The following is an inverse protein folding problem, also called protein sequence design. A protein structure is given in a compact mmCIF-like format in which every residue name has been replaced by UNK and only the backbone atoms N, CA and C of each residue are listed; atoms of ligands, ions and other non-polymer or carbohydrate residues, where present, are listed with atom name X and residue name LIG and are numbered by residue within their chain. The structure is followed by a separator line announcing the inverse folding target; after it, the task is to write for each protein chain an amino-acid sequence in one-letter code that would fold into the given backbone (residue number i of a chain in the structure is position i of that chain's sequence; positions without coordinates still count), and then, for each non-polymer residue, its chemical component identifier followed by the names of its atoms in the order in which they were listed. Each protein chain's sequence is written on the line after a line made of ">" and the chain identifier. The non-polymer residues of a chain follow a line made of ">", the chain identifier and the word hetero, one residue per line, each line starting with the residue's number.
data_IF_299124145650
#
_entry.id   IF_299124145650
#
_cell.length_a   1.000
_cell.length_b   1.000
_cell.length_c   1.000
_cell.angle_alpha   90.00
_cell.angle_beta   90.00
_cell.angle_gamma   90.00
#
_symmetry.space_group_name_H-M   'P 1'
#
loop_
_entity.id
_entity.type
_entity.pdbx_description
1 polymer ?
#
# COMPACT_ATOMS: atom_id res chain seq x y z
N UNK A 1 25.02 -12.53 5.93
CA UNK A 1 23.52 -13.56 5.60
C UNK A 1 23.41 -13.72 4.37
N UNK A 2 23.35 -15.20 4.00
CA UNK A 2 22.86 -15.78 3.14
C UNK A 2 21.65 -15.84 3.24
N UNK A 3 20.95 -15.33 1.47
CA UNK A 3 19.23 -15.10 1.74
C UNK A 3 19.03 -15.54 0.15
N UNK A 4 17.76 -16.65 0.16
CA UNK A 4 17.17 -17.10 -1.17
C UNK A 4 16.16 -16.20 -1.73
N UNK A 5 16.77 -16.15 -2.91
CA UNK A 5 15.20 -15.53 -3.70
C UNK A 5 14.35 -16.05 -4.28
N UNK A 6 13.53 -17.08 -3.09
CA UNK A 6 12.48 -17.99 -3.42
C UNK A 6 11.41 -17.53 -4.18
N UNK A 7 11.01 -15.85 -4.37
CA UNK A 7 9.64 -15.94 -4.52
C UNK A 7 10.00 -15.90 -6.40
N UNK A 8 11.84 -15.65 -7.04
CA UNK A 8 11.72 -15.62 -8.53
C UNK A 8 11.47 -16.66 -8.78
N UNK A 9 11.51 -18.17 -8.17
CA UNK A 9 10.71 -19.40 -8.56
C UNK A 9 9.34 -19.60 -8.39
N UNK A 10 8.56 -18.97 -7.94
CA UNK A 10 7.33 -19.21 -7.71
C UNK A 10 6.24 -19.75 -9.10
N UNK A 11 6.50 -18.99 -10.39
CA UNK A 11 5.71 -19.24 -11.66
C UNK A 11 6.95 -21.07 -11.84
N UNK A 12 7.68 -20.93 -12.20
CA UNK A 12 8.50 -22.52 -11.74
C UNK A 12 7.98 -23.58 -11.15
N UNK A 13 7.68 -23.46 -10.15
CA UNK A 13 7.24 -23.95 -9.04
C UNK A 13 5.37 -24.65 -9.46
N UNK A 14 4.99 -23.37 -9.85
CA UNK A 14 3.48 -23.82 -9.88
C UNK A 14 3.76 -24.61 -11.61
N UNK A 15 4.05 -24.24 -12.14
CA UNK A 15 4.56 -24.91 -13.68
C UNK A 15 5.03 -26.53 -13.45
N UNK A 16 5.63 -26.12 -12.67
CA UNK A 16 6.18 -27.84 -12.93
C UNK A 16 5.57 -28.65 -11.69
N UNK A 17 4.17 -28.49 -11.39
CA UNK A 17 3.12 -29.24 -10.46
C UNK A 17 2.59 -30.38 -11.81
N UNK A 18 2.29 -29.40 -13.27
CA UNK A 18 1.62 -29.86 -14.04
C UNK A 18 2.23 -30.92 -14.89
N UNK A 19 3.45 -31.59 -14.36
CA UNK A 19 3.92 -32.93 -15.03
C UNK A 19 4.17 -33.92 -13.52
N UNK A 20 3.84 -33.83 -12.83
CA UNK A 20 3.57 -33.97 -11.19
C UNK A 20 2.44 -35.20 -11.29
N UNK A 21 2.91 -36.38 -10.93
CA UNK A 21 1.49 -37.97 -10.44
C UNK A 21 1.37 -37.27 -8.75
N UNK A 22 1.07 -36.27 -8.87
CA UNK A 22 0.10 -35.60 -7.62
C UNK A 22 -1.38 -35.72 -7.62
N UNK A 23 -1.87 -36.12 -6.62
CA UNK A 23 -3.69 -36.02 -6.75
C UNK A 23 -3.25 -34.43 -6.42
N UNK A 24 -4.61 -34.35 -7.37
CA UNK A 24 -5.82 -33.24 -7.42
C UNK A 24 -5.23 -32.09 -6.14
N UNK A 25 -5.58 -32.81 -4.93
CA UNK A 25 -5.74 -32.11 -3.55
C UNK A 25 -4.30 -31.66 -3.46
N UNK A 26 -2.99 -31.94 -3.82
CA UNK A 26 -1.75 -31.83 -3.09
C UNK A 26 -1.33 -30.69 -4.33
N UNK A 27 -1.69 -30.67 -5.40
CA UNK A 27 -0.88 -29.93 -6.35
C UNK A 27 -1.52 -28.46 -6.40
N UNK A 28 -3.15 -28.82 -5.90
CA UNK A 28 -3.83 -27.10 -5.83
C UNK A 28 -3.29 -26.74 -4.38
N UNK A 29 -3.38 -27.49 -3.29
CA UNK A 29 -3.29 -27.17 -2.12
C UNK A 29 -1.02 -26.32 -2.38
N UNK A 30 -0.42 -26.77 -3.17
CA UNK A 30 0.83 -25.66 -3.62
C UNK A 30 0.40 -24.56 -4.22
N UNK A 31 0.13 -24.48 -5.28
CA UNK A 31 -0.60 -23.45 -6.05
C UNK A 31 -1.17 -22.79 -5.09
N UNK A 32 -2.28 -22.57 -4.34
CA UNK A 32 -2.55 -21.87 -3.40
C UNK A 32 -1.53 -21.32 -2.16
N UNK A 33 -0.68 -21.88 -2.21
CA UNK A 33 0.49 -21.47 -1.02
C UNK A 33 1.51 -20.56 -1.60
N UNK A 34 1.52 -21.13 -2.77
CA UNK A 34 2.35 -20.43 -3.74
C UNK A 34 1.61 -18.94 -4.08
N UNK A 35 0.19 -18.47 -4.25
CA UNK A 35 -0.36 -17.72 -4.21
C UNK A 35 -0.35 -16.56 -5.32
N UNK A 36 -0.66 -17.33 -6.83
CA UNK A 36 -0.57 -16.33 -7.88
C UNK A 36 -1.93 -15.58 -7.93
N UNK A 37 -1.64 -14.39 -7.87
CA UNK A 37 -2.60 -13.19 -7.84
C UNK A 37 -2.53 -12.14 -9.36
N UNK A 38 -3.89 -11.84 -9.62
CA UNK A 38 -4.10 -11.20 -10.89
C UNK A 38 -4.51 -10.00 -9.39
N UNK A 39 -3.76 -8.35 -10.24
CA UNK A 39 -3.92 -7.12 -9.86
C UNK A 39 -3.82 -5.80 -10.82
N UNK A 40 -4.61 -4.88 -10.74
CA UNK A 40 -4.47 -3.69 -11.50
C UNK A 40 -3.43 -2.53 -10.51
N UNK A 41 -2.84 -1.77 -11.58
CA UNK A 41 -2.33 -0.21 -11.34
C UNK A 41 -3.65 0.30 -11.30
N UNK A 42 -3.85 1.58 -10.51
CA UNK A 42 -4.72 2.57 -10.57
C UNK A 42 -3.99 3.79 -10.33
N UNK A 43 -4.49 4.92 -11.19
CA UNK A 43 -3.63 6.05 -11.33
C UNK A 43 -4.40 6.85 -10.52
N UNK A 44 -3.85 7.95 -9.57
CA UNK A 44 -4.60 8.95 -8.64
C UNK A 44 -4.36 10.10 -9.10
N UNK A 45 -4.56 10.90 -9.91
CA UNK A 45 -4.37 12.60 -10.03
C UNK A 45 -4.22 13.17 -8.77
N UNK A 46 -3.76 14.01 -8.77
CA UNK A 46 -3.18 14.59 -7.11
C UNK A 46 -3.19 16.50 -7.73
N UNK A 47 -3.15 17.17 -6.61
CA UNK A 47 -3.74 18.87 -6.38
C UNK A 47 -1.93 19.21 -6.92
N UNK A 48 -1.56 18.61 -6.64
CA UNK A 48 -0.17 18.94 -6.83
C UNK A 48 0.79 18.62 -8.53
N UNK A 49 -0.22 17.84 -9.18
CA UNK A 49 -0.26 18.05 -10.69
C UNK A 49 0.44 16.85 -10.72
N UNK A 50 0.72 15.63 -9.90
CA UNK A 50 1.64 14.42 -9.99
C UNK A 50 0.70 13.29 -9.94
N UNK A 51 0.83 12.13 -10.47
CA UNK A 51 -0.24 11.03 -10.21
C UNK A 51 0.43 9.62 -8.78
N UNK A 52 -0.20 9.19 -8.12
CA UNK A 52 0.39 8.26 -7.27
C UNK A 52 -0.38 7.25 -7.48
N UNK A 53 0.10 6.15 -8.17
CA UNK A 53 -0.03 4.95 -8.89
C UNK A 53 -0.59 3.83 -7.85
N UNK A 54 -1.27 3.25 -7.19
CA UNK A 54 -1.54 2.15 -6.76
C UNK A 54 -2.05 0.57 -7.41
N UNK A 55 -1.23 -0.09 -6.42
CA UNK A 55 -1.59 -2.11 -7.15
C UNK A 55 -2.42 -2.30 -6.44
N UNK A 56 -3.59 -2.55 -6.72
CA UNK A 56 -4.65 -3.31 -6.03
C UNK A 56 -5.20 -4.65 -6.82
N UNK A 57 -5.29 -5.95 -5.85
CA UNK A 57 -6.25 -7.04 -6.47
C UNK A 57 -7.29 -6.67 -6.29
N UNK A 58 -8.12 -6.04 -6.13
CA UNK A 58 -9.30 -5.31 -5.64
C UNK A 58 -9.68 -3.79 -5.52
N UNK A 59 -9.53 -4.00 -7.39
CA UNK A 59 -9.93 -2.50 -8.57
C UNK A 59 -11.54 -2.46 -8.07
N UNK A 60 -12.46 -3.60 -8.34
CA UNK A 60 -13.63 -3.54 -7.63
C UNK A 60 -14.66 -2.37 -7.03
N UNK A 61 -13.15 -2.62 -5.87
CA UNK A 61 -13.63 -0.98 -4.62
C UNK A 61 -13.31 -0.17 -4.77
N UNK A 62 -12.69 0.22 -6.20
CA UNK A 62 -12.63 1.74 -6.19
C UNK A 62 -13.29 2.85 -5.46
N UNK A 63 -14.63 2.28 -6.04
CA UNK A 63 -15.31 3.67 -5.62
C UNK A 63 -15.89 3.87 -4.17
N UNK A 64 -15.13 2.71 -3.62
CA UNK A 64 -15.51 2.96 -1.99
C UNK A 64 -14.20 3.79 -1.28
N UNK A 65 -13.16 4.18 -2.31
CA UNK A 65 -12.17 5.04 -1.45
C UNK A 65 -12.41 5.67 -1.27
N UNK A 66 -12.03 6.24 0.31
CA UNK A 66 -12.04 7.53 0.96
C UNK A 66 -11.30 7.82 1.10
N UNK A 67 -9.94 7.40 1.50
CA UNK A 67 -8.40 7.84 1.31
C UNK A 67 -7.52 7.72 0.64
N UNK A 68 -6.43 7.96 0.71
CA UNK A 68 -5.22 7.74 0.00
C UNK A 68 -3.85 7.13 1.36
N UNK A 69 -2.99 6.36 1.20
CA UNK A 69 -2.33 6.39 2.37
C UNK A 69 -0.90 6.03 1.79
N UNK A 70 0.42 7.13 2.05
CA UNK A 70 1.08 6.39 1.62
C UNK A 70 2.52 6.02 2.12
N UNK A 71 3.45 6.04 1.64
CA UNK A 71 4.77 5.12 2.99
C UNK A 71 5.20 6.87 3.20
N UNK A 72 5.79 6.55 4.17
CA UNK A 72 6.76 7.88 4.89
C UNK A 72 7.91 8.35 3.79
N UNK A 73 9.08 7.12 3.17
CA UNK A 73 9.46 7.38 2.38
C UNK A 73 9.40 7.24 0.98
N UNK A 74 8.01 7.73 0.68
CA UNK A 74 7.58 7.73 -0.75
C UNK A 74 8.29 8.86 -1.84
N UNK A 75 8.94 8.46 -2.38
CA UNK A 75 8.90 9.54 -3.75
C UNK A 75 8.55 10.83 -3.67
N UNK A 76 7.26 10.93 -3.91
CA UNK A 76 6.54 11.99 -3.98
C UNK A 76 6.24 13.34 -3.21
N UNK A 77 6.38 12.45 -1.71
CA UNK A 77 6.28 12.81 -0.74
C UNK A 77 7.69 13.92 -0.23
N UNK A 78 9.08 13.56 -0.56
CA UNK A 78 10.24 14.19 -0.51
C UNK A 78 10.12 15.22 -1.73
N UNK A 79 9.56 14.84 -2.63
CA UNK A 79 9.59 16.50 -3.62
C UNK A 79 8.22 17.20 -3.28
N UNK A 80 7.40 16.95 -2.75
CA UNK A 80 6.34 17.60 -2.28
C UNK A 80 6.83 18.83 -1.15
N UNK A 81 7.33 17.87 0.12
CA UNK A 81 8.14 18.84 1.19
C UNK A 81 9.12 19.80 0.37
N UNK A 82 10.44 19.15 -1.10
CA UNK A 82 11.45 20.15 -1.41
C UNK A 82 10.94 21.36 -2.06
N UNK A 83 9.18 21.42 -2.63
CA UNK A 83 8.49 21.98 -3.13
C UNK A 83 7.90 22.80 -2.65
N UNK A 84 7.61 22.90 -1.06
CA UNK A 84 7.37 23.35 -0.04
C UNK A 84 5.43 23.74 -0.01
N UNK A 85 4.90 22.58 -0.69
CA UNK A 85 3.87 22.64 -1.03
C UNK A 85 2.80 22.27 0.25
N UNK A 86 3.74 21.39 1.06
CA UNK A 86 2.87 20.54 2.13
C UNK A 86 3.06 21.61 3.12
N UNK A 87 1.58 22.17 3.86
CA UNK A 87 1.31 23.05 4.84
C UNK A 87 1.61 22.67 6.27
N UNK A 88 1.30 21.36 6.36
CA UNK A 88 2.13 21.03 7.66
C UNK A 88 3.57 19.90 7.58
N UNK A 89 4.79 20.46 7.12
CA UNK A 89 6.13 19.98 7.12
C UNK A 89 6.18 19.41 8.32
N UNK A 90 6.26 20.18 9.15
CA UNK A 90 6.81 19.81 10.32
C UNK A 90 6.37 18.66 11.10
N UNK A 91 5.01 18.64 10.82
CA UNK A 91 4.61 17.09 11.91
C UNK A 91 4.67 15.82 10.58
N UNK A 92 4.66 16.10 9.19
CA UNK A 92 5.22 15.03 8.58
C UNK A 92 6.88 14.80 8.18
N UNK A 93 7.46 15.96 8.64
CA UNK A 93 9.12 15.32 8.90
C UNK A 93 9.05 14.51 10.63
N UNK A 94 8.46 15.37 11.42
CA UNK A 94 8.55 14.34 12.31
C UNK A 94 7.80 12.94 12.40
N UNK A 95 7.06 12.74 11.73
CA UNK A 95 6.58 11.15 11.86
C UNK A 95 7.37 10.53 10.45
N UNK A 96 8.33 10.69 9.77
CA UNK A 96 9.28 9.98 9.14
C UNK A 96 10.02 9.68 10.07
N UNK A 97 10.98 10.77 10.83
CA UNK A 97 11.81 10.53 11.66
C UNK A 97 11.51 9.54 12.40
N UNK A 98 10.05 9.53 13.26
CA UNK A 98 9.89 7.89 14.22
C UNK A 98 9.72 6.68 13.08
N UNK A 99 8.91 6.85 11.74
CA UNK A 99 8.70 5.96 11.44
C UNK A 99 10.09 5.09 11.17
N UNK A 100 11.21 6.08 10.35
CA UNK A 100 12.62 5.36 10.01
C UNK A 100 12.55 4.41 11.43
N UNK A 101 12.64 4.67 13.05
CA UNK A 101 13.06 4.47 14.21
C UNK A 101 12.66 2.53 14.20
N UNK A 102 11.43 2.29 13.32
CA UNK A 102 10.99 1.21 13.36
C UNK A 102 11.14 -0.07 12.68
N UNK A 103 11.98 -0.92 12.22
CA UNK A 103 11.56 -1.82 11.63
C UNK A 103 10.89 -2.61 10.63
N UNK A 104 10.85 -2.55 9.51
CA UNK A 104 9.80 -3.65 8.25
C UNK A 104 8.83 -4.11 9.27
N UNK A 105 9.31 -5.26 10.32
CA UNK A 105 8.42 -6.30 10.80
C UNK A 105 7.68 -5.61 12.21
N UNK A 106 8.19 -4.49 12.85
CA UNK A 106 7.21 -3.81 13.53
C UNK A 106 6.29 -2.54 13.11
N UNK A 107 6.48 -2.69 11.51
CA UNK A 107 5.30 -1.13 11.10
C UNK A 107 4.41 -2.40 10.54
N UNK A 108 4.78 -3.57 10.67
CA UNK A 108 3.69 -4.67 9.70
C UNK A 108 2.92 -5.36 10.77
N UNK A 109 3.10 -5.05 11.81
CA UNK A 109 2.74 -5.72 13.14
C UNK A 109 1.06 -5.55 13.36
N UNK A 110 0.09 -6.88 13.44
CA UNK A 110 -1.80 -6.80 12.73
C UNK A 110 -2.10 -6.17 14.20
N UNK A 111 -1.55 -6.20 15.02
CA UNK A 111 -2.59 -5.85 16.15
C UNK A 111 -2.01 -4.37 17.15
N UNK A 112 -0.73 -3.72 15.86
CA UNK A 112 -0.42 -2.61 16.41
C UNK A 112 -1.97 -1.21 16.19
N UNK A 113 -1.46 -0.71 17.29
CA UNK A 113 -2.52 0.94 16.89
C UNK A 113 -1.57 1.46 15.27
N UNK A 114 -3.00 2.22 14.94
CA UNK A 114 -2.37 2.63 13.80
C UNK A 114 -1.95 4.11 13.57
N UNK A 115 -0.82 4.47 13.04
CA UNK A 115 -0.62 6.01 13.40
C UNK A 115 -0.34 6.15 12.02
N UNK A 116 -0.14 7.51 11.78
CA UNK A 116 -0.58 8.27 10.79
C UNK A 116 -0.30 9.89 10.63
N UNK A 117 -0.12 10.42 9.86
CA UNK A 117 -0.35 12.08 9.76
C UNK A 117 -1.17 12.17 8.59
N UNK A 118 -2.31 13.19 8.48
CA UNK A 118 -3.02 14.02 7.18
C UNK A 118 -1.70 14.80 6.13
N UNK A 119 -1.65 15.01 4.69
CA UNK A 119 -0.77 15.66 4.22
C UNK A 119 -2.07 16.90 4.08
N UNK A 120 -1.65 17.81 4.59
CA UNK A 120 -2.27 19.26 4.11
C UNK A 120 -1.29 19.64 2.79
N UNK A 121 -2.69 20.33 1.89
CA UNK A 121 -2.20 21.08 1.02
C UNK A 121 -1.92 19.95 -0.62
N UNK A 122 -2.19 19.10 -0.06
CA UNK A 122 -1.97 17.87 -1.26
C UNK A 122 -3.41 16.80 -1.15
N UNK A 123 -4.12 17.16 -2.43
CA UNK A 123 -4.96 15.47 -1.87
C UNK A 123 -5.42 14.87 -3.63
N UNK A 124 -5.78 14.03 -3.42
CA UNK A 124 -6.25 13.38 -4.77
C UNK A 124 -7.18 12.70 -5.51
N UNK A 125 -6.92 12.76 -6.46
CA UNK A 125 -8.47 12.74 -7.22
C UNK A 125 -8.96 11.00 -7.23
N UNK A 126 -9.77 10.59 -7.40
CA UNK A 126 -10.41 9.70 -7.42
C UNK A 126 -10.93 9.56 -9.05
N UNK A 127 -10.34 8.22 -9.88
CA UNK A 127 -10.32 8.24 -10.60
C UNK A 127 -12.11 7.82 -11.50
N UNK A 128 -12.53 7.35 -10.86
CA UNK A 128 -13.69 6.19 -11.41
C UNK A 128 -15.09 7.91 -11.28
N UNK A 129 -15.06 8.09 -9.53
CA UNK A 129 -16.00 9.43 -9.47
C UNK A 129 -15.83 10.66 -9.58
N UNK A 130 -14.49 10.63 -9.60
CA UNK A 130 -13.54 12.71 -9.30
C UNK A 130 -13.75 12.91 -8.14
N UNK A 131 -14.02 12.33 -7.37
CA UNK A 131 -14.13 12.78 -5.44
C UNK A 131 -12.67 12.74 -5.33
N UNK A 132 -12.56 14.18 -4.75
CA UNK A 132 -11.81 14.40 -4.07
C UNK A 132 -10.94 13.49 -2.62
N UNK A 133 -9.75 13.25 -2.53
CA UNK A 133 -9.75 12.33 -1.42
C UNK A 133 -8.40 12.49 -0.39
N UNK A 134 -8.54 12.69 0.80
CA UNK A 134 -6.85 12.96 1.82
C UNK A 134 -6.18 12.32 1.41
N UNK A 135 -5.05 12.48 1.38
CA UNK A 135 -3.73 11.38 1.52
C UNK A 135 -3.01 11.67 3.15
N UNK A 136 -2.94 10.98 3.80
CA UNK A 136 -2.01 10.23 4.72
C UNK A 136 -0.43 9.69 4.55
N UNK A 137 0.21 9.61 4.96
CA UNK A 137 1.40 9.14 5.52
C UNK A 137 1.20 7.95 6.77
N UNK A 138 1.19 7.04 6.60
CA UNK A 138 1.45 5.96 7.98
C UNK A 138 2.15 4.66 7.75
N UNK A 139 3.11 4.39 8.92
CA UNK A 139 3.96 3.40 8.86
C UNK A 139 3.76 2.07 8.56
N UNK A 140 2.46 1.78 8.25
CA UNK A 140 1.67 0.44 7.95
C UNK A 140 2.12 -0.16 6.16
N UNK A 141 2.40 0.98 5.63
CA UNK A 141 2.82 1.06 4.28
C UNK A 141 4.30 1.20 4.13
N UNK A 142 4.68 0.01 3.17
CA UNK A 142 6.10 0.25 2.99
C UNK A 142 6.28 0.30 1.41
N UNK A 143 7.71 1.29 1.57
CA UNK A 143 7.82 1.61 0.44
C UNK A 143 8.44 0.28 -0.51
N UNK A 144 8.72 -0.67 -0.48
CA UNK A 144 9.61 -1.84 -0.85
C UNK A 144 8.30 -2.88 -1.19
N UNK A 145 7.02 -2.33 -0.58
CA UNK A 145 6.11 -3.23 -1.11
C UNK A 145 4.97 -2.60 -2.18
N UNK A 146 4.76 -3.22 -3.21
CA UNK A 146 4.06 -2.90 -4.60
C UNK A 146 4.49 -1.20 -4.81
N UNK A 147 3.56 -0.08 -4.82
CA UNK A 147 3.79 0.96 -5.01
C UNK A 147 4.48 2.09 -4.33
N UNK A 148 4.56 1.71 -3.06
CA UNK A 148 4.68 2.36 -1.49
C UNK A 148 2.97 3.42 -1.50
N UNK A 149 2.39 3.12 -2.41
CA UNK A 149 0.48 4.05 -2.20
C UNK A 149 -0.04 2.32 -1.79
N UNK A 150 -1.28 3.20 -1.03
CA UNK A 150 -2.18 2.30 -1.08
C UNK A 150 -3.57 2.94 -1.12
N UNK A 151 -4.78 2.32 -1.63
CA UNK A 151 -6.39 2.71 -1.92
C UNK A 151 -6.52 2.83 -0.47
N UNK A 152 -7.40 3.43 0.10
CA UNK A 152 -7.77 2.57 1.14
C UNK A 152 -9.74 2.99 1.72
N UNK A 153 -10.03 1.67 1.51
CA UNK A 153 -11.46 1.31 1.70
C UNK A 153 -12.33 0.92 2.79
N UNK A 154 -12.37 1.46 3.76
CA UNK A 154 -12.67 1.10 5.13
C UNK A 154 -14.51 0.15 4.80
N UNK A 155 -14.84 0.13 4.06
CA UNK A 155 -16.35 -0.51 3.64
C UNK A 155 -15.64 -1.98 3.69
N UNK A 156 -14.23 -2.26 3.02
CA UNK A 156 -14.07 -3.93 2.44
C UNK A 156 -12.61 -4.19 3.46
N UNK A 157 -12.07 -3.16 4.41
CA UNK A 157 -10.79 -3.71 4.85
C UNK A 157 -10.88 -3.43 5.94
N UNK A 158 -10.86 -4.29 6.93
CA UNK A 158 -10.96 -3.79 8.73
C UNK A 158 -9.73 -2.84 8.90
N UNK A 159 -8.30 -2.91 8.60
CA UNK A 159 -7.39 -2.08 8.92
C UNK A 159 -7.44 -0.69 8.31
N UNK A 160 -7.92 -0.56 7.60
CA UNK A 160 -8.50 0.47 6.90
C UNK A 160 -9.79 1.61 7.60
N UNK A 161 -10.47 0.82 8.24
CA UNK A 161 -12.31 0.92 8.78
C UNK A 161 -11.26 1.26 10.43
N UNK A 162 -10.50 0.76 10.97
CA UNK A 162 -9.77 0.85 12.11
C UNK A 162 -8.63 2.31 12.06
N UNK A 163 -8.06 2.61 10.76
CA UNK A 163 -7.61 3.76 10.55
C UNK A 163 -8.82 5.10 10.29
N UNK A 164 -9.58 5.36 9.74
CA UNK A 164 -10.38 6.16 9.28
C UNK A 164 -11.48 6.15 10.63
N UNK A 165 -11.45 5.25 11.58
CA UNK A 165 -11.94 5.38 13.17
C UNK A 165 -11.61 6.41 13.79
N UNK A 166 -10.00 6.25 13.52
CA UNK A 166 -9.15 6.95 14.22
C UNK A 166 -9.34 8.72 13.94
N UNK A 167 -9.08 8.64 12.75
CA UNK A 167 -8.69 9.93 12.27
C UNK A 167 -9.73 11.03 11.14
N UNK A 168 -11.24 10.19 11.60
CA UNK A 168 -12.19 10.61 11.36
C UNK A 168 -12.64 10.67 9.77
#
# INVERSE_FOLDING_TARGET
>A
QWMLKITEYAQKLIDGLDGLDYIERVATQQKNWIGRSHGAEVNFGTTAGDTLTVYTTRCDTLFGATYMVISPEHALLKEWLEKGIIKNADAVKAYQAEAARKSDFERTELNKEKTGVKIEGVTATDPVNGAEVPIFISDYVLATYGTGAIMAVPAHDSRDWEFAKKFG
#
